data_IF_504156898226
#
_entry.id   IF_504156898226
#
_cell.length_a   1.000
_cell.length_b   1.000
_cell.length_c   1.000
_cell.angle_alpha   90.00
_cell.angle_beta   90.00
_cell.angle_gamma   90.00
#
_symmetry.space_group_name_H-M   'P 1'
#
loop_
_entity.id
_entity.type
_entity.pdbx_description
1 polymer ?
#
# COMPACT_ATOMS: atom_id res chain seq x y z
N UNK A 1 22.44 -4.36 -15.24
CA UNK A 1 21.40 -5.50 -15.06
C UNK A 1 20.84 -5.42 -14.11
N UNK A 2 19.24 -5.59 -14.31
CA UNK A 2 18.02 -5.24 -13.45
C UNK A 2 17.84 -6.77 -12.58
N UNK A 3 18.05 -6.86 -11.84
CA UNK A 3 17.66 -7.97 -10.85
C UNK A 3 16.69 -8.91 -10.75
N UNK A 4 16.45 -9.93 -11.06
CA UNK A 4 15.46 -11.10 -11.35
C UNK A 4 14.31 -11.04 -10.42
N UNK A 5 15.03 -10.20 -8.88
CA UNK A 5 13.64 -10.83 -7.96
C UNK A 5 14.33 -9.08 -6.85
N UNK A 6 12.61 -9.12 -6.86
CA UNK A 6 12.53 -7.96 -5.52
C UNK A 6 11.85 -8.69 -4.49
N UNK A 7 12.75 -7.98 -3.12
CA UNK A 7 11.63 -8.15 -1.73
C UNK A 7 11.30 -7.25 -1.66
N UNK A 8 10.12 -7.70 -0.09
CA UNK A 8 9.29 -6.68 0.03
C UNK A 8 9.63 -6.54 1.30
N UNK A 9 9.91 -4.78 1.99
CA UNK A 9 10.55 -4.80 3.25
C UNK A 9 9.99 -3.84 4.20
N UNK A 10 9.06 -4.17 5.06
CA UNK A 10 8.23 -3.29 5.95
C UNK A 10 9.02 -2.70 6.63
N UNK A 11 9.64 -1.43 6.85
CA UNK A 11 10.51 -0.58 7.20
C UNK A 11 10.21 0.04 8.34
N UNK A 12 11.37 -0.34 9.14
CA UNK A 12 11.06 -0.06 10.87
C UNK A 12 10.51 1.82 10.83
N UNK A 13 10.10 1.64 11.56
CA UNK A 13 8.93 3.31 11.65
C UNK A 13 10.36 4.01 12.37
N UNK A 14 11.46 3.88 13.07
CA UNK A 14 12.05 4.45 13.18
C UNK A 14 13.12 5.11 12.30
N UNK A 15 13.19 4.45 11.24
CA UNK A 15 14.14 4.32 9.90
C UNK A 15 13.37 5.43 8.79
N UNK A 16 12.48 5.20 8.95
CA UNK A 16 11.14 5.70 7.99
C UNK A 16 12.21 7.14 6.87
N UNK A 17 12.49 8.27 8.25
CA UNK A 17 13.35 9.28 7.62
C UNK A 17 14.44 8.95 6.75
N UNK A 18 14.81 8.13 6.93
CA UNK A 18 16.17 7.47 6.30
C UNK A 18 16.21 7.37 4.86
N UNK A 19 14.76 6.67 4.10
CA UNK A 19 14.06 6.53 2.83
C UNK A 19 12.60 7.48 2.86
N UNK A 20 12.52 7.85 3.23
CA UNK A 20 11.07 8.66 2.80
C UNK A 20 11.24 9.52 1.75
N UNK A 21 12.47 10.31 1.09
CA UNK A 21 12.12 11.11 0.03
C UNK A 21 12.70 10.13 -0.87
N UNK A 22 13.02 9.15 -1.24
CA UNK A 22 12.98 8.11 -2.12
C UNK A 22 11.30 7.43 -2.17
N UNK A 23 10.89 7.64 -1.77
CA UNK A 23 9.63 6.56 -1.95
C UNK A 23 8.04 7.94 -2.09
N UNK A 24 7.99 8.96 -1.24
CA UNK A 24 7.44 9.93 -1.38
C UNK A 24 6.99 10.12 -2.30
N UNK A 25 7.70 10.47 -3.46
CA UNK A 25 6.53 10.77 -4.94
C UNK A 25 5.71 9.31 -5.30
N UNK A 26 6.42 8.44 -5.16
CA UNK A 26 5.25 7.21 -5.78
C UNK A 26 4.22 7.17 -4.61
N UNK A 27 4.54 7.25 -3.54
CA UNK A 27 3.26 7.39 -2.83
C UNK A 27 2.20 8.29 -3.35
N UNK A 28 2.70 10.01 -3.33
CA UNK A 28 2.04 11.19 -3.64
C UNK A 28 1.49 10.76 -5.35
N UNK A 29 2.06 10.17 -5.92
CA UNK A 29 0.71 10.05 -7.48
C UNK A 29 -0.11 9.01 -7.34
N UNK A 30 -0.12 7.74 -6.43
CA UNK A 30 -0.91 6.75 -5.63
C UNK A 30 -2.28 7.53 -5.04
N UNK A 31 -2.13 8.58 -4.37
CA UNK A 31 -2.91 8.99 -3.53
C UNK A 31 -3.44 10.27 -4.44
N UNK A 32 -3.36 10.76 -5.35
CA UNK A 32 -3.54 11.78 -6.56
C UNK A 32 -4.49 10.68 -7.58
N UNK A 33 -3.87 9.64 -7.70
CA UNK A 33 -5.10 8.63 -8.85
C UNK A 33 -6.48 8.27 -8.23
N UNK A 34 -6.08 8.16 -6.59
CA UNK A 34 -7.46 7.86 -5.45
C UNK A 34 -8.51 8.65 -5.20
N UNK A 35 -8.19 9.90 -5.32
CA UNK A 35 -8.33 11.28 -4.86
C UNK A 35 -9.26 10.99 -3.47
N UNK A 36 -8.95 10.11 -2.52
CA UNK A 36 -9.77 9.93 -1.42
C UNK A 36 -9.36 10.79 -0.41
N UNK A 37 -8.35 11.16 -0.33
CA UNK A 37 -7.49 11.69 1.12
C UNK A 37 -6.65 12.70 0.32
N UNK A 38 -6.14 13.34 1.43
CA UNK A 38 -4.85 14.44 1.62
C UNK A 38 -3.70 13.68 1.34
N UNK A 39 -3.05 14.16 0.81
CA UNK A 39 -1.71 13.09 0.73
C UNK A 39 -0.58 13.87 2.11
N UNK A 40 -1.00 14.63 2.68
CA UNK A 40 -0.58 15.04 3.78
C UNK A 40 -0.73 14.37 5.06
N UNK A 41 -2.61 13.78 5.02
CA UNK A 41 -2.74 13.39 6.28
C UNK A 41 -1.98 11.36 6.06
N UNK A 42 -1.80 11.14 4.82
CA UNK A 42 -1.02 9.59 4.58
C UNK A 42 0.81 9.66 4.83
N UNK A 43 0.72 10.93 4.83
CA UNK A 43 2.06 11.42 5.11
C UNK A 43 2.55 11.32 6.66
N UNK A 44 2.05 11.84 7.06
CA UNK A 44 1.29 12.29 9.23
C UNK A 44 1.31 10.86 9.58
N UNK A 45 0.62 10.01 8.96
CA UNK A 45 0.48 8.66 9.11
C UNK A 45 1.48 7.87 9.50
N UNK A 46 2.39 8.08 7.93
CA UNK A 46 3.48 6.82 7.99
C UNK A 46 4.46 7.84 8.79
N UNK A 47 4.97 8.18 8.69
CA UNK A 47 5.75 9.30 9.49
C UNK A 47 5.86 8.79 11.13
N UNK A 48 4.31 9.05 11.21
CA UNK A 48 4.23 8.43 13.09
C UNK A 48 4.63 7.25 13.60
N UNK A 49 4.55 6.41 12.40
CA UNK A 49 4.22 5.11 12.61
C UNK A 49 2.92 4.48 13.25
N UNK A 50 2.24 5.31 12.50
CA UNK A 50 0.62 4.71 12.78
C UNK A 50 0.35 3.70 11.29
N UNK A 51 0.67 4.20 10.45
CA UNK A 51 0.46 3.24 8.81
C UNK A 51 1.94 2.69 8.88
N UNK A 52 2.18 1.17 8.57
CA UNK A 52 3.74 0.71 7.98
C UNK A 52 3.74 1.12 6.69
N UNK A 53 5.27 1.46 6.24
CA UNK A 53 5.23 1.89 5.01
C UNK A 53 6.27 0.11 4.58
N UNK A 54 5.90 -0.41 3.44
CA UNK A 54 6.92 -1.35 3.00
C UNK A 54 7.08 -1.10 1.43
N UNK A 55 8.31 -1.56 1.43
CA UNK A 55 8.61 -1.14 -0.38
C UNK A 55 9.32 -2.74 -0.83
N UNK A 56 9.53 -2.57 -2.07
CA UNK A 56 9.55 -3.66 -2.97
C UNK A 56 11.43 -3.31 -3.26
N UNK A 57 12.46 -4.07 -2.59
CA UNK A 57 13.85 -3.42 -2.98
C UNK A 57 14.39 -4.99 -3.97
N UNK A 58 14.95 -4.47 -4.89
CA UNK A 58 15.58 -5.63 -5.82
C UNK A 58 17.26 -5.23 -5.55
N UNK A 59 17.97 -4.83 -4.42
CA UNK A 59 19.06 -4.76 -4.17
C UNK A 59 19.91 -3.54 -4.61
N UNK A 60 19.01 -2.65 -5.65
CA UNK A 60 19.62 -1.53 -6.26
C UNK A 60 19.04 -0.50 -5.81
N UNK A 61 17.66 -0.65 -6.37
CA UNK A 61 16.55 0.18 -6.44
C UNK A 61 15.39 -0.25 -6.08
N UNK A 62 14.55 1.22 -5.12
CA UNK A 62 12.99 0.77 -5.09
C UNK A 62 12.35 0.95 -6.24
N UNK A 63 11.49 -0.43 -6.38
CA UNK A 63 10.50 -0.72 -7.46
C UNK A 63 9.22 -0.09 -7.34
N UNK A 64 8.81 -0.40 -5.77
CA UNK A 64 7.41 -0.36 -5.33
C UNK A 64 7.28 0.53 -3.98
N UNK A 65 6.21 0.69 -3.45
CA UNK A 65 6.17 1.02 -1.96
C UNK A 65 4.80 1.34 -1.33
N UNK A 66 4.07 0.60 -0.42
CA UNK A 66 2.94 0.88 -0.13
C UNK A 66 3.08 1.16 1.63
N UNK A 67 1.33 1.64 2.07
CA UNK A 67 1.21 1.99 3.13
C UNK A 67 0.07 1.10 3.84
N UNK A 68 0.24 0.43 4.78
CA UNK A 68 -1.02 -0.37 5.20
C UNK A 68 -1.26 0.44 7.03
N UNK A 69 -2.37 -0.40 7.34
CA UNK A 69 -2.80 0.43 8.79
C UNK A 69 -4.44 -0.64 9.12
N UNK A 70 -4.02 -1.38 10.23
CA UNK A 70 -4.99 -1.74 10.96
C UNK A 70 -6.04 -1.23 11.25
N UNK A 71 -7.35 -1.80 11.09
CA UNK A 71 -8.49 -0.96 11.15
C UNK A 71 -9.44 -2.57 11.98
N UNK A 72 -10.32 -1.53 13.07
CA UNK A 72 -11.23 -2.76 13.61
C UNK A 72 -12.51 -2.39 12.68
N UNK A 73 -13.36 -3.51 12.46
CA UNK A 73 -15.18 -3.57 12.16
C UNK A 73 -15.69 -4.63 12.42
N UNK A 74 -16.89 -4.28 11.68
CA UNK A 74 -17.79 -5.48 13.04
C UNK A 74 -17.84 -6.77 12.49
N UNK A 75 -17.17 -7.13 11.41
CA UNK A 75 -16.73 -8.31 11.09
C UNK A 75 -15.37 -8.71 11.08
N UNK A 76 -14.56 -8.23 12.12
CA UNK A 76 -13.13 -8.03 12.67
C UNK A 76 -11.96 -7.48 12.04
N UNK A 77 -10.90 -7.85 12.44
CA UNK A 77 -9.87 -6.62 11.69
C UNK A 77 -9.48 -6.90 10.59
N UNK A 78 -9.32 -5.36 10.20
CA UNK A 78 -8.85 -5.71 8.42
C UNK A 78 -7.28 -5.08 8.26
N UNK A 79 -6.43 -5.35 7.47
CA UNK A 79 -5.62 -4.93 7.03
C UNK A 79 -5.67 -4.03 5.50
N UNK A 80 -5.66 -2.73 5.63
CA UNK A 80 -6.01 -1.57 4.80
C UNK A 80 -4.89 -1.40 3.78
N UNK A 81 -4.40 -1.27 2.73
CA UNK A 81 -3.19 -1.12 1.49
C UNK A 81 -3.65 0.19 1.14
N UNK A 82 -3.39 1.60 2.26
CA UNK A 82 -4.08 2.29 1.72
C UNK A 82 -3.39 3.74 0.45
N UNK A 83 -2.67 2.93 0.34
CA UNK A 83 -1.12 3.31 -1.18
C UNK A 83 -0.75 2.43 -1.46
N UNK A 84 -1.05 2.50 -2.79
CA UNK A 84 0.08 1.51 -3.19
C UNK A 84 0.86 1.76 -4.85
N UNK A 85 1.77 2.15 -5.20
CA UNK A 85 2.17 2.86 -6.20
C UNK A 85 3.49 1.96 -7.01
N UNK A 86 4.16 1.60 -8.07
CA UNK A 86 5.30 1.11 -8.38
C UNK A 86 5.44 1.58 -9.89
N UNK A 87 7.02 1.13 -10.41
CA UNK A 87 7.22 0.54 -11.44
C UNK A 87 7.24 -0.90 -11.96
N UNK A 88 6.38 -1.61 -13.08
CA UNK A 88 7.09 -2.83 -13.23
C UNK A 88 6.31 -3.90 -12.39
N UNK A 89 4.68 -3.23 -12.57
CA UNK A 89 4.03 -4.10 -11.25
C UNK A 89 4.23 -5.60 -11.80
N UNK A 90 3.88 -6.26 -12.75
CA UNK A 90 4.29 -7.62 -12.71
C UNK A 90 5.21 -8.04 -12.27
N UNK A 91 6.46 -7.85 -11.68
CA UNK A 91 7.77 -7.57 -11.15
C UNK A 91 7.06 -7.91 -9.39
N UNK A 92 6.35 -7.31 -8.87
CA UNK A 92 6.15 -7.13 -7.12
C UNK A 92 5.23 -7.31 -6.91
N UNK A 93 3.78 -7.42 -7.78
CA UNK A 93 2.47 -7.56 -7.59
C UNK A 93 2.15 -8.84 -6.49
N UNK A 94 3.32 -10.00 -6.59
CA UNK A 94 2.97 -11.18 -5.98
C UNK A 94 3.66 -10.61 -4.85
N UNK A 95 4.13 -9.50 -4.39
CA UNK A 95 4.51 -9.59 -2.68
C UNK A 95 3.60 -9.11 -2.14
N UNK A 96 2.37 -8.58 -2.82
CA UNK A 96 1.20 -8.68 -1.83
C UNK A 96 1.00 -9.77 -0.76
N UNK A 97 1.16 -10.49 -1.48
CA UNK A 97 0.77 -11.75 -0.43
C UNK A 97 1.67 -11.78 0.29
N UNK A 98 2.86 -11.13 0.39
CA UNK A 98 3.78 -11.13 2.36
C UNK A 98 2.54 -10.28 3.38
N UNK A 99 2.61 -9.29 2.58
CA UNK A 99 1.45 -8.13 3.14
C UNK A 99 -0.19 -9.10 3.48
N UNK A 100 -0.25 -10.26 3.23
CA UNK A 100 -1.37 -10.88 3.76
C UNK A 100 -1.20 -11.56 4.58
N UNK A 101 0.26 -12.34 3.91
CA UNK A 101 1.12 -13.33 5.08
C UNK A 101 1.20 -12.61 7.07
N UNK A 102 1.41 -11.34 6.60
CA UNK A 102 1.47 -10.32 7.87
C UNK A 102 0.15 -10.30 8.15
N UNK A 103 -0.97 -9.39 7.52
CA UNK A 103 -2.11 -9.39 8.01
C UNK A 103 -2.81 -10.56 9.00
N UNK A 104 -2.48 -11.98 8.39
CA UNK A 104 -3.00 -13.03 8.44
C UNK A 104 -2.40 -13.20 10.46
N UNK A 105 -1.03 -12.84 10.41
CA UNK A 105 -0.27 -12.66 11.49
C UNK A 105 -0.77 -12.25 12.46
N UNK A 106 -1.29 -10.87 12.39
CA UNK A 106 -1.87 -10.08 13.01
C UNK A 106 -3.45 -9.88 13.61
N UNK A 107 -4.01 -11.60 12.86
CA UNK A 107 -5.07 -12.16 13.15
C UNK A 107 -6.45 -11.04 12.48
N UNK A 108 -5.89 -10.88 11.16
CA UNK A 108 -6.89 -10.30 10.19
C UNK A 108 -7.89 -11.02 9.81
N UNK A 109 -9.25 -10.64 9.36
CA UNK A 109 -10.03 -11.54 8.93
C UNK A 109 -10.20 -11.07 7.37
N UNK A 110 -9.67 -10.01 6.94
CA UNK A 110 -9.72 -9.57 5.82
C UNK A 110 -8.33 -8.63 5.57
N UNK A 111 -7.94 -8.68 4.05
CA UNK A 111 -6.85 -6.92 3.51
C UNK A 111 -8.21 -6.92 2.35
N UNK A 112 -7.62 -5.21 2.20
CA UNK A 112 -8.21 -4.07 2.08
C UNK A 112 -7.88 -3.44 1.00
N UNK A 113 -8.06 -3.06 0.11
CA UNK A 113 -7.28 -2.24 -1.07
C UNK A 113 -8.00 -0.81 -1.59
N UNK A 114 -7.46 0.41 -1.19
CA UNK A 114 -8.11 1.38 -1.82
C UNK A 114 -7.34 1.79 -3.53
N UNK A 115 -7.97 1.22 -4.69
CA UNK A 115 -7.44 1.39 -5.39
C UNK A 115 -8.10 1.46 -6.45
N UNK A 116 -7.39 2.09 -7.79
CA UNK A 116 -8.14 1.70 -9.02
C UNK A 116 -9.46 0.20 -9.99
N UNK A 117 -10.23 0.40 -10.46
CA UNK A 117 -10.74 -0.69 -10.98
C UNK A 117 -9.77 -1.41 -11.73
N UNK A 118 -8.59 -1.30 -12.11
CA UNK A 118 -7.44 -1.40 -12.68
C UNK A 118 -7.03 -3.27 -12.28
N UNK A 119 -6.99 -2.88 -10.58
CA UNK A 119 -6.67 -3.70 -9.60
C UNK A 119 -7.23 -5.20 -9.80
N UNK A 120 -8.68 -4.83 -10.19
CA UNK A 120 -9.26 -6.23 -10.24
C UNK A 120 -8.68 -7.46 -11.02
N UNK A 121 -8.39 -6.45 -11.79
CA UNK A 121 -7.59 -7.24 -13.34
C UNK A 121 -6.54 -8.48 -12.87
N UNK A 122 -5.40 -7.76 -11.99
CA UNK A 122 -3.80 -7.99 -10.93
C UNK A 122 -4.43 -8.95 -10.00
N UNK A 123 -5.18 -8.56 -9.27
CA UNK A 123 -5.67 -8.97 -7.61
C UNK A 123 -6.21 -10.28 -7.81
N UNK A 124 -5.72 -11.55 -7.88
CA UNK A 124 -6.04 -12.67 -6.96
C UNK A 124 -7.15 -12.63 -5.97
N UNK A 125 -8.20 -13.37 -5.64
CA UNK A 125 -9.07 -13.23 -4.76
C UNK A 125 -10.07 -11.89 -4.07
N UNK A 126 -9.53 -10.93 -4.84
CA UNK A 126 -9.58 -9.82 -4.57
C UNK A 126 -11.14 -9.57 -4.95
N UNK A 127 -12.20 -8.94 -4.43
CA UNK A 127 -13.45 -8.70 -5.17
C UNK A 127 -14.08 -6.91 -4.73
N UNK A 128 -14.65 -5.72 -5.69
CA UNK A 128 -15.04 -5.02 -5.41
C UNK A 128 -16.55 -5.23 -4.43
N UNK A 129 -16.58 -5.04 -3.45
CA UNK A 129 -17.69 -4.95 -2.47
C UNK A 129 -18.10 -3.61 -2.31
N UNK A 130 -17.62 -2.45 -2.31
CA UNK A 130 -17.95 -0.67 -2.09
C UNK A 130 -17.79 -0.23 -3.70
N UNK A 131 -18.35 0.99 -3.66
CA UNK A 131 -18.03 1.99 -4.60
C UNK A 131 -18.00 3.22 -3.64
N UNK A 132 -17.24 4.25 -4.08
CA UNK A 132 -16.95 5.25 -3.16
C UNK A 132 -17.62 6.19 -4.63
N UNK A 133 -18.76 7.24 -4.22
CA UNK A 133 -19.67 7.75 -4.72
C UNK A 133 -19.78 9.33 -4.46
N UNK A 134 -18.93 10.30 -5.53
CA UNK A 134 -19.03 11.83 -5.64
C UNK A 134 -20.01 12.35 -6.23
N UNK A 135 -20.37 13.48 -5.61
CA UNK A 135 -20.92 14.68 -6.13
C UNK A 135 -20.51 16.29 -6.42
N UNK A 136 -20.39 16.30 -7.02
CA UNK A 136 -19.38 17.79 -6.83
C UNK A 136 -20.27 18.90 -6.48
N UNK A 137 -20.26 19.70 -5.20
CA UNK A 137 -20.93 20.87 -5.03
C UNK A 137 -20.57 22.05 -5.47
N UNK A 138 -21.48 22.94 -5.80
CA UNK A 138 -21.30 24.31 -6.60
C UNK A 138 -21.28 24.92 -5.60
#
# INVERSE_FOLDING_TARGET
>A
LIPSRAELICIDPARIHEIWLHVRGLLKTACRRTELNAFADFEAEIISGRSLLWVAWNGCAIEAAAATVLTNSEIGKVCVITLCAGHGMKRWLKLIEWIEAYAKDEGCARIRIFGRKGWLRVLEGFESKHVVMDKVLA
#
